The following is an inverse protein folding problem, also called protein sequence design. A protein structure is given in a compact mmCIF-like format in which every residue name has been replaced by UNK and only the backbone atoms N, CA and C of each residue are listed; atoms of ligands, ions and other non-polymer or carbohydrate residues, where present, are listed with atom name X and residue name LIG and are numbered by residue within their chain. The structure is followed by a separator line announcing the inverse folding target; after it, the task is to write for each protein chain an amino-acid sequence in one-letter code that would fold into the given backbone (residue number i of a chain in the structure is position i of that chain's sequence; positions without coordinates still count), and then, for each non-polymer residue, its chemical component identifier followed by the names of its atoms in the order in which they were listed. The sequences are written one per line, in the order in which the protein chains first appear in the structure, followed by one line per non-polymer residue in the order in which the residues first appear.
data_IF_415391352669
#
_entry.id   IF_415391352669
#
_cell.length_a   1.000
_cell.length_b   1.000
_cell.length_c   1.000
_cell.angle_alpha   90.00
_cell.angle_beta   90.00
_cell.angle_gamma   90.00
#
_symmetry.space_group_name_H-M   'P 1'
#
loop_
_entity.id
_entity.type
_entity.pdbx_description
1 polymer ?
#
# COMPACT_ATOMS: atom_id res chain seq x y z
N UNK A 1 -6.16 -41.03 -18.93
CA UNK A 1 -8.08 -41.04 -19.40
C UNK A 1 -8.69 -40.25 -17.80
N UNK A 2 -8.59 -39.09 -17.85
CA UNK A 2 -9.54 -38.61 -16.20
C UNK A 2 -10.88 -39.37 -16.44
N UNK A 3 -11.32 -39.76 -15.52
CA UNK A 3 -12.43 -40.44 -15.24
C UNK A 3 -13.44 -39.47 -14.56
N UNK A 4 -14.82 -39.43 -15.09
CA UNK A 4 -15.96 -38.84 -15.07
C UNK A 4 -16.18 -38.28 -13.41
N UNK A 5 -16.61 -37.05 -12.55
CA UNK A 5 -16.72 -36.86 -11.12
C UNK A 5 -15.92 -36.89 -10.50
N UNK A 6 -14.43 -37.54 -11.07
CA UNK A 6 -13.07 -36.98 -10.34
C UNK A 6 -12.60 -35.86 -10.57
N UNK A 7 -11.43 -35.87 -9.41
CA UNK A 7 -10.87 -34.59 -9.23
C UNK A 7 -9.27 -34.44 -9.69
N UNK A 8 -8.85 -34.08 -10.15
CA UNK A 8 -7.52 -34.04 -11.03
C UNK A 8 -6.53 -32.68 -10.48
N UNK A 9 -5.47 -32.58 -10.06
CA UNK A 9 -4.42 -31.70 -9.76
C UNK A 9 -3.87 -31.82 -11.84
N UNK A 10 -3.86 -30.57 -12.33
CA UNK A 10 -3.12 -30.59 -13.78
C UNK A 10 -2.40 -29.81 -14.33
N UNK A 11 -1.59 -29.44 -15.09
CA UNK A 11 -1.37 -28.65 -16.24
C UNK A 11 -2.17 -27.74 -17.37
N UNK A 12 -2.00 -27.00 -17.43
CA UNK A 12 -2.86 -26.52 -18.69
C UNK A 12 -2.26 -27.12 -20.10
N UNK A 13 -3.01 -27.57 -20.78
CA UNK A 13 -2.56 -28.16 -22.08
C UNK A 13 -4.03 -27.42 -23.21
N UNK A 14 -3.48 -27.15 -24.27
CA UNK A 14 -4.77 -27.54 -25.77
C UNK A 14 -4.82 -29.01 -26.21
N UNK A 15 -6.06 -29.40 -26.77
CA UNK A 15 -6.83 -29.03 -25.90
C UNK A 15 -7.39 -29.07 -24.62
N UNK A 16 -6.58 -30.46 -24.12
CA UNK A 16 -7.34 -31.10 -22.88
C UNK A 16 -5.89 -30.68 -21.57
N UNK A 17 -6.78 -30.37 -20.40
CA UNK A 17 -5.42 -30.55 -19.45
C UNK A 17 -4.75 -31.79 -18.91
N UNK A 18 -3.72 -32.00 -19.00
CA UNK A 18 -2.18 -33.05 -18.53
C UNK A 18 -3.31 -33.38 -16.96
N UNK A 19 -2.87 -34.39 -16.94
CA UNK A 19 -3.02 -34.83 -15.73
C UNK A 19 -1.99 -35.31 -15.14
N UNK A 20 -1.65 -34.68 -13.71
CA UNK A 20 -0.20 -34.90 -12.70
C UNK A 20 -0.66 -36.03 -11.68
N UNK A 21 -1.68 -35.77 -11.01
CA UNK A 21 -2.03 -36.50 -9.96
C UNK A 21 -3.94 -36.48 -9.63
N UNK A 22 -4.74 -37.65 -9.78
CA UNK A 22 -5.85 -37.85 -9.00
C UNK A 22 -5.67 -36.92 -7.58
N UNK A 23 -6.66 -36.34 -7.00
CA UNK A 23 -6.76 -35.64 -5.68
C UNK A 23 -8.11 -35.69 -5.17
N UNK A 24 -8.36 -36.00 -3.70
CA UNK A 24 -9.56 -35.97 -2.99
C UNK A 24 -10.43 -34.89 -3.39
N UNK A 25 -11.76 -34.96 -3.47
CA UNK A 25 -12.87 -33.62 -3.06
C UNK A 25 -12.43 -32.99 -1.82
N UNK A 26 -11.65 -33.32 -0.72
CA UNK A 26 -11.44 -32.73 -0.03
C UNK A 26 -10.29 -31.55 -0.59
N UNK A 27 -9.09 -32.08 -1.21
CA UNK A 27 -8.21 -31.35 -1.12
C UNK A 27 -8.45 -30.71 -2.50
N UNK A 28 -9.13 -30.75 -3.22
CA UNK A 28 -9.71 -30.32 -4.36
C UNK A 28 -10.38 -28.73 -3.68
N UNK A 29 -11.51 -28.68 -2.73
CA UNK A 29 -11.67 -27.81 -2.37
C UNK A 29 -11.09 -26.93 -1.50
N UNK A 30 -10.05 -27.54 -0.45
CA UNK A 30 -9.01 -26.96 0.11
C UNK A 30 -8.25 -26.02 -0.62
N UNK A 31 -7.98 -26.69 -1.71
CA UNK A 31 -6.89 -25.49 -3.20
C UNK A 31 -7.63 -24.42 -3.54
N UNK A 32 -8.98 -25.06 -3.82
CA UNK A 32 -10.16 -22.98 -4.16
C UNK A 32 -10.00 -22.55 -3.47
N UNK A 33 -9.90 -22.97 -1.99
CA UNK A 33 -10.39 -22.10 -0.97
C UNK A 33 -8.91 -21.46 -0.61
N UNK A 34 -7.95 -22.09 -0.60
CA UNK A 34 -7.07 -21.55 -0.72
C UNK A 34 -6.34 -20.16 -1.77
N UNK A 35 -7.01 -20.75 -3.10
CA UNK A 35 -6.56 -19.88 -4.01
C UNK A 35 -7.87 -18.65 -3.63
N UNK A 36 -8.55 -18.98 -3.21
CA UNK A 36 -9.64 -17.05 -3.21
C UNK A 36 -8.66 -16.14 -2.45
N UNK A 37 -7.97 -17.21 -0.96
CA UNK A 37 -7.41 -16.26 0.45
C UNK A 37 -6.33 -15.85 -0.16
N UNK A 38 -5.41 -16.23 -1.54
CA UNK A 38 -4.15 -15.80 -2.28
C UNK A 38 -4.92 -14.59 -3.21
N UNK A 39 -5.48 -15.03 -3.82
CA UNK A 39 -6.17 -13.36 -4.74
C UNK A 39 -6.24 -12.49 -4.20
N UNK A 40 -7.01 -12.71 -2.56
CA UNK A 40 -7.16 -11.70 -1.94
C UNK A 40 -6.00 -10.87 -1.55
N UNK A 41 -4.67 -11.33 -1.57
CA UNK A 41 -3.60 -10.39 -1.41
C UNK A 41 -3.48 -9.57 -2.18
N UNK A 42 -3.87 -9.61 -3.89
CA UNK A 42 -3.85 -8.26 -4.60
C UNK A 42 -5.00 -7.22 -4.45
N UNK A 43 -5.28 -7.23 -3.29
CA UNK A 43 -6.54 -6.62 -3.08
C UNK A 43 -5.23 -4.99 -2.26
N UNK A 44 -4.87 -5.87 -1.33
CA UNK A 44 -3.98 -5.18 -0.18
C UNK A 44 -2.56 -4.65 -1.28
N UNK A 45 -2.13 -5.32 -2.03
CA UNK A 45 -0.65 -5.13 -3.13
C UNK A 45 -1.00 -3.92 -3.64
N UNK A 46 -2.52 -3.59 -4.16
CA UNK A 46 -3.09 -2.53 -4.88
C UNK A 46 -3.34 -1.28 -4.00
N UNK A 47 -3.48 -1.55 -3.13
CA UNK A 47 -3.67 -0.95 -1.69
C UNK A 47 -2.64 0.04 -1.71
N UNK A 48 -1.15 -0.72 -1.27
CA UNK A 48 0.04 -0.20 -1.43
C UNK A 48 0.21 0.53 -2.39
N UNK A 49 0.31 -0.01 -3.73
CA UNK A 49 0.37 0.81 -4.74
C UNK A 49 -0.09 2.02 -4.97
N UNK A 50 -1.06 1.97 -4.55
CA UNK A 50 -1.94 3.35 -4.37
C UNK A 50 -1.32 4.53 -3.72
N UNK A 51 -0.59 3.78 -2.47
CA UNK A 51 -0.22 4.89 -1.06
C UNK A 51 1.27 5.53 -2.32
N UNK A 52 1.77 4.38 -2.74
CA UNK A 52 2.99 4.90 -3.15
C UNK A 52 3.28 6.01 -4.47
N UNK A 53 1.82 5.58 -5.59
CA UNK A 53 1.30 6.59 -6.27
C UNK A 53 1.15 8.10 -5.70
N UNK A 54 0.60 8.11 -4.46
CA UNK A 54 -0.16 9.08 -3.93
C UNK A 54 1.27 10.24 -3.83
N UNK A 55 2.62 9.06 -3.10
CA UNK A 55 3.99 10.00 -2.83
C UNK A 55 4.28 10.09 -3.74
N UNK A 56 4.40 9.50 -5.05
CA UNK A 56 5.50 9.73 -6.32
C UNK A 56 4.51 11.08 -6.63
N UNK A 57 3.28 11.28 -6.46
CA UNK A 57 2.58 12.65 -7.16
C UNK A 57 2.92 13.69 -6.45
N UNK A 58 3.02 13.49 -4.86
CA UNK A 58 3.60 14.63 -4.37
C UNK A 58 4.58 15.50 -4.45
N UNK A 59 5.99 13.89 -5.06
CA UNK A 59 7.33 14.41 -5.45
C UNK A 59 7.54 14.91 -6.74
N UNK A 60 6.37 14.02 -7.56
CA UNK A 60 6.46 14.75 -9.19
C UNK A 60 6.07 16.09 -9.59
N UNK A 61 5.21 16.36 -8.77
CA UNK A 61 4.80 17.94 -7.89
C UNK A 61 5.65 18.92 -7.78
N UNK A 62 6.76 17.95 -6.85
CA UNK A 62 7.65 19.05 -6.09
C UNK A 62 8.75 19.41 -7.67
N UNK A 63 9.02 18.36 -8.26
CA UNK A 63 10.25 18.47 -9.38
C UNK A 63 9.36 19.22 -10.75
N UNK A 64 8.20 19.02 -10.69
CA UNK A 64 7.23 19.79 -11.86
C UNK A 64 7.03 21.56 -11.62
N UNK A 65 7.20 21.82 -10.01
CA UNK A 65 7.14 23.60 -9.98
C UNK A 65 8.37 24.13 -9.66
N UNK A 66 9.38 23.20 -9.47
CA UNK A 66 10.70 23.60 -9.12
C UNK A 66 11.03 24.09 -10.70
N UNK A 67 11.47 23.48 -11.58
CA UNK A 67 11.38 23.22 -13.02
C UNK A 67 10.75 24.58 -14.02
N UNK A 68 9.24 24.55 -13.75
CA UNK A 68 8.68 26.01 -13.65
C UNK A 68 9.65 27.26 -13.40
N UNK A 69 9.74 26.86 -11.94
CA UNK A 69 10.14 28.39 -11.51
C UNK A 69 11.72 28.47 -12.33
N UNK A 70 12.37 27.30 -12.61
CA UNK A 70 13.96 27.80 -12.63
C UNK A 70 13.86 28.07 -14.27
N UNK A 71 12.59 27.76 -15.14
CA UNK A 71 12.22 28.19 -16.04
C UNK A 71 11.97 29.84 -16.43
N UNK A 72 10.99 30.14 -15.58
CA UNK A 72 10.79 31.34 -14.70
C UNK A 72 11.99 32.31 -15.26
N UNK A 73 12.80 32.24 -14.54
CA UNK A 73 13.91 32.93 -14.33
C UNK A 73 14.88 32.93 -16.16
N UNK A 74 14.94 31.85 -16.47
CA UNK A 74 15.74 31.87 -17.65
C UNK A 74 15.38 32.07 -19.10
N UNK A 75 13.48 32.33 -18.85
CA UNK A 75 12.96 32.43 -19.93
C UNK A 75 12.16 33.79 -19.77
N UNK A 76 12.82 34.71 -18.44
CA UNK A 76 12.14 36.05 -17.99
C UNK A 76 10.56 36.60 -17.77
N UNK A 77 9.65 35.27 -18.26
CA UNK A 77 8.56 35.38 -17.96
C UNK A 77 7.48 35.13 -16.45
N UNK A 78 6.70 36.12 -16.28
CA UNK A 78 6.50 36.09 -15.12
C UNK A 78 5.38 35.06 -15.20
N UNK A 79 5.06 33.86 -14.21
CA UNK A 79 4.37 32.70 -14.61
C UNK A 79 3.97 32.94 -12.71
N UNK A 80 2.37 33.08 -12.57
CA UNK A 80 1.76 33.07 -11.70
C UNK A 80 1.13 31.89 -10.97
N UNK A 81 1.64 30.75 -10.79
CA UNK A 81 1.97 29.57 -10.28
C UNK A 81 1.43 28.95 -8.70
N UNK A 82 1.67 29.85 -8.19
CA UNK A 82 1.81 29.85 -6.78
C UNK A 82 0.68 29.05 -6.08
N UNK A 83 -0.51 29.72 -6.39
CA UNK A 83 -1.81 29.29 -6.36
C UNK A 83 -2.40 28.05 -6.92
N UNK A 84 -1.55 27.73 -7.61
CA UNK A 84 -1.65 26.48 -8.06
C UNK A 84 -1.04 25.32 -7.86
N UNK A 85 0.14 25.48 -7.25
CA UNK A 85 1.23 24.78 -6.77
C UNK A 85 0.74 24.74 -5.66
N UNK A 86 0.07 25.56 -4.64
CA UNK A 86 -0.58 25.38 -3.04
C UNK A 86 -1.64 24.49 -2.89
N UNK A 87 -2.82 24.31 -4.16
CA UNK A 87 -3.79 23.51 -4.23
C UNK A 87 -3.20 22.50 -4.38
N UNK A 88 -2.15 22.00 -5.77
CA UNK A 88 -1.72 20.65 -6.33
C UNK A 88 -0.61 19.88 -5.10
N UNK A 89 0.00 20.81 -4.02
CA UNK A 89 0.49 20.14 -2.40
C UNK A 89 -0.35 19.71 -2.03
N UNK A 90 -1.38 20.45 -1.36
CA UNK A 90 -2.34 20.24 -0.60
C UNK A 90 -3.17 18.91 -1.18
N UNK A 91 -3.47 18.84 -2.64
CA UNK A 91 -4.76 17.60 -3.07
C UNK A 91 -3.36 16.42 -3.10
N UNK A 92 -2.16 16.30 -3.16
CA UNK A 92 -1.47 14.68 -3.33
C UNK A 92 -1.33 14.65 -1.88
N UNK A 93 -0.99 15.21 -0.69
CA UNK A 93 -0.93 15.24 0.67
C UNK A 93 -2.17 14.64 0.85
N UNK A 94 -3.51 14.91 0.65
CA UNK A 94 -4.22 14.76 1.38
C UNK A 94 -4.81 13.29 0.94
N UNK A 95 -4.64 12.90 -0.09
CA UNK A 95 -4.34 11.62 -1.35
C UNK A 95 -3.84 10.70 -0.40
N UNK A 96 -2.63 11.33 -0.41
CA UNK A 96 -1.82 10.42 0.30
C UNK A 96 -2.23 10.01 2.18
N UNK A 97 -2.39 11.21 3.16
CA UNK A 97 -2.56 10.52 4.52
C UNK A 97 -4.55 10.21 3.74
N UNK A 98 -4.83 9.86 2.81
CA UNK A 98 -6.09 9.28 3.32
C UNK A 98 -6.12 7.53 2.89
N UNK A 99 -5.32 7.45 1.91
CA UNK A 99 -4.88 6.27 1.45
C UNK A 99 -4.12 5.20 2.57
N UNK A 100 -3.35 6.11 3.37
CA UNK A 100 -2.74 5.43 4.16
C UNK A 100 -3.72 5.19 5.25
N UNK A 101 -4.13 6.40 5.87
CA UNK A 101 -5.34 6.13 6.99
C UNK A 101 -6.37 4.76 6.25
N UNK A 102 -6.94 5.06 5.66
CA UNK A 102 -7.97 3.97 4.94
C UNK A 102 -7.31 2.48 4.50
N UNK A 103 -5.72 2.08 4.61
CA UNK A 103 -5.01 1.03 4.11
C UNK A 103 -4.93 0.40 5.55
N UNK A 104 -4.58 1.45 6.86
CA UNK A 104 -4.38 0.67 7.78
C UNK A 104 -5.43 0.26 8.83
N UNK A 105 -7.04 1.21 8.79
CA UNK A 105 -7.93 0.53 8.96
C UNK A 105 -8.73 -0.83 8.23
N UNK A 106 -8.32 -0.82 7.15
CA UNK A 106 -9.30 -2.14 6.31
C UNK A 106 -8.03 -3.61 6.92
N UNK A 107 -6.79 -3.33 7.24
CA UNK A 107 -6.17 -4.36 7.99
C UNK A 107 -6.37 -5.00 9.25
N UNK A 108 -6.64 -3.54 9.69
CA UNK A 108 -7.44 -3.71 11.38
C UNK A 108 -8.69 -4.72 10.76
N UNK A 109 -9.47 -3.78 10.40
CA UNK A 109 -10.89 -4.73 10.00
C UNK A 109 -11.28 -6.11 9.52
N UNK A 110 -9.82 -6.44 8.60
CA UNK A 110 -9.92 -7.69 8.16
C UNK A 110 -9.11 -8.89 9.58
N UNK A 111 -8.21 -8.34 9.69
CA UNK A 111 -7.50 -9.12 11.21
C UNK A 111 -8.80 -9.62 12.02
N UNK A 112 -9.48 -8.71 12.15
CA UNK A 112 -11.03 -9.02 13.14
C UNK A 112 -11.88 -9.71 12.53
N UNK A 113 -11.99 -9.65 11.12
CA UNK A 113 -12.88 -10.42 10.21
C UNK A 113 -12.67 -11.97 10.40
N UNK A 114 -11.20 -12.08 9.81
CA UNK A 114 -10.73 -13.62 10.37
C UNK A 114 -10.69 -14.15 11.40
N UNK A 115 -10.60 -13.56 12.36
CA UNK A 115 -9.94 -14.20 13.75
C UNK A 115 -10.86 -13.91 15.25
N UNK A 116 -12.03 -12.77 15.33
CA UNK A 116 -13.05 -12.45 16.00
C UNK A 116 -12.39 -11.00 16.70
N UNK A 117 -12.91 -10.03 16.96
CA UNK A 117 -12.84 -9.05 17.35
C UNK A 117 -11.75 -9.38 19.13
N UNK A 118 -12.03 -10.13 19.95
CA UNK A 118 -10.91 -10.62 20.92
C UNK A 118 -9.67 -11.63 20.99
N UNK A 119 -9.56 -11.85 19.51
CA UNK A 119 -8.29 -13.06 19.31
C UNK A 119 -7.50 -12.36 20.06
N UNK A 120 -5.97 -13.25 19.88
CA UNK A 120 -4.89 -12.87 20.59
C UNK A 120 -4.10 -12.22 18.98
N UNK A 121 -4.70 -12.96 17.91
CA UNK A 121 -3.92 -12.44 16.69
C UNK A 121 -4.25 -11.01 16.57
N UNK A 122 -5.78 -10.38 17.19
CA UNK A 122 -6.22 -8.85 16.85
C UNK A 122 -5.49 -8.02 18.20
N UNK A 123 -5.33 -8.73 19.23
CA UNK A 123 -4.38 -8.09 20.25
C UNK A 123 -3.14 -7.92 19.61
N UNK A 124 -2.30 -8.85 19.27
CA UNK A 124 -1.21 -8.69 18.53
C UNK A 124 -0.98 -7.20 17.77
N UNK A 125 -2.06 -7.60 16.73
CA UNK A 125 -1.97 -6.13 15.42
C UNK A 125 -2.37 -4.84 15.79
N UNK A 126 -3.17 -4.98 16.99
CA UNK A 126 -3.57 -3.64 18.00
C UNK A 126 -2.82 -2.81 18.57
N UNK A 127 -2.08 -3.90 19.35
CA UNK A 127 -0.60 -3.74 20.12
C UNK A 127 0.42 -3.01 19.11
N UNK A 128 1.01 -3.66 18.03
CA UNK A 128 1.64 -3.48 17.15
C UNK A 128 1.46 -2.05 16.64
N UNK A 129 0.69 -1.38 16.06
CA UNK A 129 -0.04 0.13 16.12
C UNK A 129 -0.14 0.89 16.77
N UNK A 130 -0.50 0.46 17.85
CA UNK A 130 -0.57 1.27 19.12
C UNK A 130 1.49 1.56 19.69
N UNK A 131 2.35 0.93 19.68
CA UNK A 131 3.31 1.16 19.15
C UNK A 131 3.44 1.89 18.37
N UNK A 132 3.20 1.84 16.98
CA UNK A 132 4.12 2.75 16.72
C UNK A 132 3.40 4.27 16.60
N UNK A 133 2.16 4.62 16.92
CA UNK A 133 1.52 5.66 17.59
C UNK A 133 2.10 6.24 18.66
N UNK A 134 2.82 5.29 19.73
CA UNK A 134 3.48 5.93 20.68
C UNK A 134 4.58 6.32 20.23
N UNK A 135 5.30 5.66 19.66
CA UNK A 135 6.88 5.67 19.09
C UNK A 135 7.11 6.55 18.09
N UNK A 136 6.58 6.72 17.41
CA UNK A 136 6.76 7.62 16.01
C UNK A 136 6.17 8.83 16.01
N UNK A 137 6.63 10.45 15.90
CA UNK A 137 5.68 11.47 15.27
C UNK A 137 5.13 11.03 14.51
N UNK A 138 6.31 10.83 13.53
CA UNK A 138 5.98 11.01 11.78
C UNK A 138 4.31 10.18 11.84
N UNK A 139 4.24 8.70 12.27
CA UNK A 139 2.63 8.13 12.43
C UNK A 139 1.47 8.89 13.19
N UNK A 140 2.04 9.01 14.41
CA UNK A 140 0.75 9.52 14.73
C UNK A 140 0.18 10.88 14.23
N UNK A 141 0.99 12.05 13.77
CA UNK A 141 1.27 12.73 13.27
C UNK A 141 0.03 13.21 11.71
N UNK A 142 0.64 12.40 11.10
CA UNK A 142 -0.49 11.38 9.91
C UNK A 142 -1.38 11.28 10.34
N UNK A 143 -1.75 10.27 11.28
CA UNK A 143 -3.14 9.77 11.27
C UNK A 143 -4.10 11.10 11.84
N UNK A 144 -3.61 12.00 12.86
CA UNK A 144 -4.28 12.81 13.22
C UNK A 144 -4.04 13.92 12.06
N UNK A 145 -3.49 14.10 11.13
CA UNK A 145 -3.43 15.07 10.01
C UNK A 145 -4.59 14.63 8.89
N UNK A 146 -5.45 13.67 8.89
CA UNK A 146 -6.34 13.48 8.14
C UNK A 146 -7.37 14.02 8.57
N UNK A 147 -7.70 14.24 10.08
CA UNK A 147 -8.53 14.40 10.29
C UNK A 147 -8.66 16.10 10.13
N UNK A 148 -7.87 16.63 10.41
CA UNK A 148 -7.69 17.96 10.63
C UNK A 148 -7.83 18.53 9.06
N UNK A 149 -7.08 17.57 8.14
CA UNK A 149 -7.35 17.87 6.42
C UNK A 149 -8.60 17.69 6.03
N UNK A 150 -9.66 16.96 6.51
CA UNK A 150 -10.93 17.21 6.56
C UNK A 150 -11.94 18.32 7.19
N UNK A 151 -11.59 18.03 8.63
CA UNK A 151 -12.36 19.34 9.18
C UNK A 151 -12.02 20.58 9.42
N UNK A 152 -10.63 20.94 9.00
CA UNK A 152 -10.13 22.10 9.92
C UNK A 152 -9.61 23.38 8.65
N UNK A 153 -8.65 22.26 7.54
CA UNK A 153 -8.41 22.66 6.82
C UNK A 153 -6.31 22.09 5.63
N UNK A 154 -6.68 23.13 5.19
CA UNK A 154 -5.53 22.30 4.59
C UNK A 154 -4.11 21.99 5.18
N UNK A 155 -3.22 21.24 5.24
CA UNK A 155 -1.90 20.84 5.99
C UNK A 155 -1.05 21.80 5.50
N UNK A 156 -0.96 21.94 4.34
CA UNK A 156 0.25 22.69 3.70
C UNK A 156 -0.29 24.00 3.99
N UNK A 157 0.58 25.17 4.66
CA UNK A 157 -0.37 26.47 4.40
C UNK A 157 0.75 27.30 3.83
N UNK A 158 1.81 27.34 3.17
CA UNK A 158 2.54 27.99 2.91
C UNK A 158 3.46 27.01 1.82
N UNK A 159 4.08 27.54 0.34
CA UNK A 159 4.56 27.09 -0.72
C UNK A 159 5.75 28.02 -1.28
N UNK A 160 6.81 27.69 -0.80
CA UNK A 160 8.01 28.90 -0.90
C UNK A 160 8.79 28.14 -1.83
N UNK A 161 8.83 28.91 -2.78
CA UNK A 161 10.16 29.02 -4.29
C UNK A 161 11.32 29.73 -3.77
N UNK A 162 12.29 28.90 -4.39
CA UNK A 162 13.93 29.72 -3.38
C UNK A 162 14.67 29.41 -4.46
N UNK A 163 15.75 30.24 -4.83
CA UNK A 163 16.92 30.16 -6.07
C UNK A 163 18.16 30.34 -4.64
N UNK A 164 18.94 29.28 -4.82
CA UNK A 164 19.94 29.48 -4.42
C UNK A 164 21.39 29.62 -5.18
N UNK A 165 22.24 30.78 -5.22
CA UNK A 165 23.63 30.81 -5.98
C UNK A 165 24.72 30.55 -5.11
N UNK A 166 25.40 29.75 -6.19
CA UNK A 166 26.97 29.28 -5.41
C UNK A 166 28.12 30.40 -5.34
N UNK A 167 27.96 31.63 -6.55
CA UNK A 167 28.96 31.99 -7.05
C UNK A 167 28.58 33.50 -6.99
N UNK A 168 29.63 34.21 -6.91
CA UNK A 168 28.86 35.73 -7.15
C UNK A 168 28.36 36.41 -8.38
N UNK A 169 28.76 35.65 -9.44
CA UNK A 169 28.21 36.15 -10.73
C UNK A 169 27.43 35.28 -11.12
N UNK A 170 26.59 34.70 -10.12
CA UNK A 170 25.06 34.38 -10.20
C UNK A 170 24.57 32.89 -11.44
N UNK A 171 25.87 32.20 -11.86
CA UNK A 171 25.60 31.50 -13.08
C UNK A 171 25.43 30.15 -12.38
N UNK A 172 25.81 29.74 -11.40
CA UNK A 172 25.55 28.82 -10.45
C UNK A 172 24.24 28.76 -9.28
N UNK A 173 23.09 27.88 -10.68
CA UNK A 173 22.15 28.37 -8.95
C UNK A 173 21.41 27.02 -9.06
N UNK A 174 21.07 26.87 -7.30
CA UNK A 174 20.02 25.95 -7.20
C UNK A 174 18.77 26.91 -6.87
N UNK A 175 17.48 25.45 -7.46
CA UNK A 175 16.10 26.46 -7.77
C UNK A 175 15.10 25.43 -6.74
N UNK A 176 14.70 25.46 -5.53
CA UNK A 176 13.77 24.64 -5.01
C UNK A 176 12.33 25.10 -4.51
N UNK A 177 11.07 23.89 -4.51
CA UNK A 177 10.07 24.31 -4.04
C UNK A 177 10.01 23.57 -2.64
N UNK A 178 9.69 24.20 -1.63
CA UNK A 178 9.48 23.62 -0.11
C UNK A 178 8.18 23.75 0.16
N UNK A 179 7.85 22.90 1.29
CA UNK A 179 6.38 22.82 1.11
C UNK A 179 6.38 23.00 3.08
N UNK A 180 5.37 24.22 3.70
CA UNK A 180 5.42 24.46 4.89
C UNK A 180 4.39 24.31 5.47
N UNK A 181 4.15 23.46 6.73
CA UNK A 181 2.71 23.90 7.80
C UNK A 181 3.15 24.85 8.70
N UNK A 182 1.84 25.18 8.93
CA UNK A 182 2.02 26.68 10.09
C UNK A 182 1.89 25.80 11.02
N UNK A 183 3.16 25.84 12.14
CA UNK A 183 3.47 25.25 13.51
C UNK A 183 1.92 25.77 14.41
N UNK A 184 1.67 27.21 14.20
CA UNK A 184 0.44 28.39 15.33
C UNK A 184 -0.84 27.28 14.79
N UNK A 185 -1.06 27.26 13.57
CA UNK A 185 -2.22 26.72 13.07
C UNK A 185 -2.64 25.07 13.68
N UNK A 186 -1.33 24.31 13.48
CA UNK A 186 -1.70 22.93 13.78
C UNK A 186 -1.61 22.88 15.12
N UNK A 187 -1.11 23.41 16.08
CA UNK A 187 -0.97 23.09 17.34
C UNK A 187 -1.60 23.68 18.53
N UNK A 188 -2.61 25.13 17.42
CA UNK A 188 -3.75 25.19 18.38
C UNK A 188 -4.81 24.52 17.96
N UNK A 189 -4.72 23.39 17.09
CA UNK A 189 -6.14 22.93 16.42
C UNK A 189 -6.53 21.86 17.49
N UNK A 190 -7.99 21.46 17.82
CA UNK A 190 -8.78 20.33 19.10
C UNK A 190 -8.38 19.17 18.22
N UNK A 191 -7.79 19.00 16.80
CA UNK A 191 -7.69 17.88 16.10
C UNK A 191 -6.53 17.11 16.80
N UNK A 192 -5.54 17.15 16.59
CA UNK A 192 -4.34 17.36 18.00
C UNK A 192 -4.50 16.90 19.36
N UNK A 193 -3.71 15.99 19.44
CA UNK A 193 -3.69 16.02 21.25
C UNK A 193 -2.88 16.57 21.82
N UNK A 194 -2.66 16.78 23.31
CA UNK A 194 -1.57 17.88 23.91
C UNK A 194 0.21 17.40 23.38
N UNK A 195 -0.06 15.82 24.11
CA UNK A 195 1.20 15.50 22.96
C UNK A 195 1.60 15.62 21.42
N UNK A 196 1.00 15.82 20.50
CA UNK A 196 0.60 15.90 18.96
C UNK A 196 1.55 17.56 19.22
N UNK A 197 0.40 18.43 19.62
CA UNK A 197 0.76 19.69 19.79
C UNK A 197 2.40 20.02 20.16
N UNK A 198 2.53 19.54 21.60
CA UNK A 198 3.84 19.89 21.82
C UNK A 198 5.14 19.63 21.22
N UNK A 199 4.69 18.22 20.52
CA UNK A 199 5.91 17.87 19.13
C UNK A 199 5.98 18.94 18.18
N UNK A 200 4.96 19.12 17.89
CA UNK A 200 4.64 20.27 16.28
C UNK A 200 5.17 21.69 16.86
N UNK A 201 5.06 21.93 18.11
CA UNK A 201 5.87 23.11 18.54
C UNK A 201 7.29 22.85 18.32
N UNK A 202 7.92 21.54 18.92
CA UNK A 202 9.36 21.47 19.24
C UNK A 202 9.76 21.53 17.79
N UNK A 203 8.83 21.12 16.44
CA UNK A 203 9.83 21.05 15.22
C UNK A 203 10.53 22.10 14.73
N UNK A 204 11.23 22.17 13.71
CA UNK A 204 12.47 22.99 13.40
C UNK A 204 11.45 24.16 12.35
N UNK A 205 12.13 25.71 12.66
CA UNK A 205 11.10 26.25 11.75
C UNK A 205 12.21 26.35 10.49
N UNK A 206 11.60 26.74 9.38
CA UNK A 206 10.14 26.34 8.60
C UNK A 206 9.51 24.39 8.87
N UNK A 207 8.39 24.49 9.49
CA UNK A 207 8.13 23.45 9.84
C UNK A 207 7.76 22.66 8.13
N UNK A 208 8.47 21.66 7.70
CA UNK A 208 8.31 20.97 6.21
C UNK A 208 7.56 20.00 6.89
N UNK A 209 6.28 19.05 5.99
CA UNK A 209 5.73 18.08 6.31
C UNK A 209 6.03 17.20 5.55
N UNK A 210 6.95 17.56 4.56
CA UNK A 210 7.34 16.67 3.02
C UNK A 210 8.49 15.61 3.44
N UNK A 211 9.27 16.37 4.72
CA UNK A 211 10.10 15.18 5.35
C UNK A 211 9.65 14.28 6.22
N UNK A 212 8.71 13.89 6.38
CA UNK A 212 8.47 13.06 7.18
C UNK A 212 7.42 12.01 6.48
N UNK A 213 7.10 12.27 4.62
CA UNK A 213 6.00 11.37 3.80
C UNK A 213 7.04 10.16 3.53
N UNK A 214 8.27 9.83 3.57
CA UNK A 214 9.09 8.89 3.03
C UNK A 214 9.48 8.04 4.44
N UNK A 215 9.16 8.44 5.67
CA UNK A 215 9.23 7.67 6.76
C UNK A 215 8.14 6.81 6.98
N UNK A 216 6.54 7.89 6.91
CA UNK A 216 5.39 7.29 6.93
C UNK A 216 5.45 6.30 5.95
N UNK A 217 5.43 6.04 4.56
CA UNK A 217 5.65 5.56 3.83
C UNK A 217 6.31 4.27 4.16
N UNK A 218 7.28 3.93 5.19
CA UNK A 218 8.28 3.12 5.29
C UNK A 218 7.54 2.21 6.60
N UNK A 219 6.71 2.93 7.25
CA UNK A 219 5.98 2.50 8.35
C UNK A 219 4.94 1.88 7.96
N UNK A 220 4.07 2.40 6.58
CA UNK A 220 3.22 1.37 6.12
C UNK A 220 3.72 0.20 5.51
N UNK A 221 4.77 -0.08 4.75
CA UNK A 221 5.15 -1.37 4.33
C UNK A 221 5.71 -2.42 5.82
N UNK A 222 6.18 -1.46 6.99
CA UNK A 222 6.07 -2.40 8.02
C UNK A 222 5.14 -2.63 8.62
N UNK A 223 4.05 -2.14 8.52
CA UNK A 223 2.14 -2.10 8.87
C UNK A 223 1.67 -3.55 7.98
N UNK A 224 2.11 -3.56 6.76
CA UNK A 224 1.82 -4.71 6.20
C UNK A 224 2.07 -5.74 5.96
N UNK A 225 4.15 -5.88 5.84
CA UNK A 225 4.28 -7.38 6.91
C UNK A 225 3.91 -7.80 8.34
N UNK A 226 3.36 -7.13 9.01
CA UNK A 226 3.29 -7.35 10.20
C UNK A 226 1.74 -7.58 9.62
N UNK A 227 0.45 -7.16 9.23
CA UNK A 227 -0.34 -7.75 8.86
C UNK A 227 -0.35 -9.66 8.32
N UNK A 228 0.18 -9.11 7.18
CA UNK A 228 0.47 -10.40 6.86
C UNK A 228 0.89 -11.36 7.21
N UNK A 229 1.92 -11.37 8.78
CA UNK A 229 2.59 -12.20 9.80
C UNK A 229 1.66 -12.87 10.41
N UNK A 230 0.65 -11.95 11.14
CA UNK A 230 -0.51 -12.11 11.91
C UNK A 230 -1.86 -12.63 11.17
N UNK A 231 -2.05 -12.67 9.50
CA UNK A 231 -2.89 -13.22 8.75
C UNK A 231 -1.82 -14.70 8.01
N UNK A 232 -0.78 -14.98 8.57
CA UNK A 232 -0.18 -16.42 8.17
C UNK A 232 -1.46 -17.51 7.49
N UNK A 233 -1.94 -17.68 8.45
CA UNK A 233 -2.88 -18.98 8.02
C UNK A 233 -3.83 -18.35 6.78
N UNK A 234 -3.98 -16.97 6.45
CA UNK A 234 -5.12 -16.82 5.32
C UNK A 234 -3.75 -16.29 4.11
N UNK A 235 -2.82 -16.19 4.38
CA UNK A 235 -2.12 -15.38 2.99
C UNK A 235 -0.71 -16.42 2.67
N UNK A 236 0.38 -16.80 4.02
CA UNK A 236 1.08 -17.40 4.05
C UNK A 236 1.79 -18.84 3.96
N UNK A 237 0.17 -19.57 4.46
CA UNK A 237 0.58 -20.64 4.56
C UNK A 237 -0.59 -21.15 3.39
N UNK A 238 -1.11 -20.77 2.91
CA UNK A 238 -1.75 -21.40 1.32
C UNK A 238 -0.91 -20.85 0.35
N UNK A 239 -0.05 -19.99 0.45
CA UNK A 239 0.82 -19.54 -0.59
C UNK A 239 1.99 -20.69 -0.56
N UNK A 240 2.93 -21.01 0.24
CA UNK A 240 3.53 -21.69 0.80
C UNK A 240 2.74 -23.28 0.50
N UNK A 241 1.94 -23.57 0.26
CA UNK A 241 1.42 -24.73 -0.09
C UNK A 241 1.31 -24.84 -1.84
N UNK A 242 0.72 -24.08 -2.38
CA UNK A 242 0.83 -23.86 -3.92
C UNK A 242 2.88 -23.85 -4.65
N UNK A 243 3.53 -23.53 -3.65
CA UNK A 243 5.16 -23.37 -4.47
C UNK A 243 5.30 -24.60 -3.85
N UNK A 244 5.08 -25.00 -3.02
CA UNK A 244 5.37 -26.58 -2.44
C UNK A 244 5.14 -27.72 -3.75
N UNK A 245 3.71 -27.32 -4.20
CA UNK A 245 3.00 -28.37 -5.33
C UNK A 245 3.62 -27.99 -6.44
N UNK A 246 4.03 -26.52 -7.16
CA UNK A 246 4.97 -26.25 -8.15
C UNK A 246 6.63 -27.16 -7.96
N UNK A 247 7.31 -27.10 -6.66
CA UNK A 247 8.04 -27.50 -6.99
C UNK A 247 8.05 -29.25 -6.54
N UNK A 248 6.96 -29.73 -6.51
CA UNK A 248 7.22 -31.44 -6.35
C UNK A 248 6.68 -31.73 -7.89
N UNK A 249 6.20 -31.08 -8.65
CA UNK A 249 5.21 -31.36 -9.88
C UNK A 249 6.44 -31.00 -11.07
N UNK A 250 7.87 -30.00 -10.31
CA UNK A 250 8.08 -29.46 -11.55
C UNK A 250 7.48 -28.22 -12.58
N UNK A 251 6.48 -27.84 -11.70
CA UNK A 251 5.66 -27.21 -12.84
C UNK A 251 5.61 -25.46 -12.47
N UNK A 252 5.28 -24.54 -13.16
CA UNK A 252 4.98 -22.98 -12.80
C UNK A 252 3.12 -22.96 -12.91
N UNK A 253 2.75 -23.89 -13.75
CA UNK A 253 1.55 -23.69 -14.30
C UNK A 253 0.65 -24.98 -13.67
N UNK A 254 0.01 -24.86 -12.23
CA UNK A 254 -0.65 -25.81 -12.62
C UNK A 254 -2.31 -25.23 -12.02
N UNK A 255 -3.17 -26.07 -12.32
CA UNK A 255 -4.69 -26.26 -12.33
C UNK A 255 -5.28 -27.34 -11.66
N UNK A 256 -6.38 -26.88 -11.15
CA UNK A 256 -7.32 -28.19 -10.12
C UNK A 256 -8.36 -28.20 -11.28
N UNK A 257 -8.74 -29.55 -11.71
CA UNK A 257 -9.93 -30.23 -12.41
C UNK A 257 -10.35 -30.91 -12.06
N UNK A 258 -11.79 -30.26 -12.30
CA UNK A 258 -12.93 -31.51 -12.28
C UNK A 258 -13.69 -32.01 -13.31
N UNK A 259 -13.94 -33.28 -13.36
CA UNK A 259 -14.58 -34.02 -14.64
C UNK A 259 -15.92 -33.84 -14.22
N UNK A 260 -16.94 -33.57 -15.12
CA UNK A 260 -18.17 -33.75 -14.96
C UNK A 260 -18.80 -34.23 -16.22
N UNK A 261 -20.28 -35.14 -16.08
CA UNK A 261 -20.58 -35.33 -17.08
C UNK A 261 -22.41 -34.49 -17.51
N UNK A 262 -22.05 -33.77 -18.29
CA UNK A 262 -22.99 -33.14 -18.96
C UNK A 262 -23.76 -33.27 -20.34
N UNK A 263 -25.15 -33.36 -20.64
CA UNK A 263 -25.68 -33.55 -21.84
C UNK A 263 -25.11 -34.84 -22.26
N UNK A 264 -24.54 -35.94 -21.51
CA UNK A 264 -24.05 -37.16 -21.92
C UNK A 264 -22.68 -36.97 -22.38
N UNK A 265 -21.52 -35.92 -22.23
CA UNK A 265 -20.24 -35.73 -22.82
C UNK A 265 -19.39 -35.28 -21.55
N UNK A 266 -18.78 -35.93 -21.57
CA UNK A 266 -17.09 -35.49 -20.31
C UNK A 266 -17.33 -33.69 -20.60
N UNK A 267 -17.38 -33.32 -19.54
CA UNK A 267 -16.65 -31.48 -19.96
C UNK A 267 -15.80 -31.12 -18.47
N UNK A 268 -14.77 -30.66 -18.69
CA UNK A 268 -13.42 -30.49 -17.74
C UNK A 268 -13.82 -29.16 -17.55
N UNK A 269 -13.73 -28.94 -16.22
CA UNK A 269 -14.02 -27.44 -15.40
C UNK A 269 -12.37 -27.72 -14.91
N UNK A 270 -11.26 -26.25 -15.63
CA UNK A 270 -10.34 -25.79 -14.70
C UNK A 270 -9.87 -24.82 -14.61
N UNK A 271 -9.43 -24.90 -13.21
CA UNK A 271 -9.48 -23.40 -12.38
C UNK A 271 -7.88 -23.28 -12.26
N UNK A 272 -6.61 -22.44 -12.97
CA UNK A 272 -5.24 -22.12 -12.74
C UNK A 272 -5.19 -21.42 -11.61
N UNK A 273 -4.46 -22.14 -10.50
CA UNK A 273 -3.96 -21.82 -9.12
C UNK A 273 -2.45 -20.59 -9.42
N UNK A 274 -3.01 -20.06 -8.36
CA UNK A 274 -2.11 -18.83 -8.09
C UNK A 274 -0.80 -18.85 -7.86
N UNK A 275 0.19 -19.44 -8.74
CA UNK A 275 1.53 -19.57 -8.07
C UNK A 275 2.65 -18.69 -8.06
N UNK A 276 2.73 -17.80 -9.36
CA UNK A 276 3.32 -16.69 -9.42
C UNK A 276 2.87 -15.34 -8.63
N UNK A 277 1.42 -15.23 -7.82
CA UNK A 277 1.07 -14.77 -6.85
C UNK A 277 1.59 -15.44 -5.42
N UNK A 278 1.66 -16.73 -5.27
CA UNK A 278 2.16 -16.91 -3.97
C UNK A 278 3.70 -16.90 -3.65
N UNK A 279 4.54 -16.62 -4.82
CA UNK A 279 5.55 -16.46 -4.46
C UNK A 279 6.07 -14.86 -4.56
N UNK A 280 4.84 -13.86 -4.78
CA UNK A 280 4.97 -12.64 -4.81
C UNK A 280 4.88 -12.27 -3.17
N UNK A 281 3.35 -13.01 -2.72
CA UNK A 281 3.20 -13.36 -0.89
C UNK A 281 4.38 -13.37 0.07
N UNK A 282 5.39 -14.51 -0.18
CA UNK A 282 6.49 -14.86 0.40
C UNK A 282 7.32 -13.77 -0.10
N UNK A 283 7.73 -13.66 -0.93
CA UNK A 283 8.57 -12.55 -0.98
C UNK A 283 8.58 -11.05 -0.35
N UNK A 284 7.41 -10.69 0.00
CA UNK A 284 6.73 -9.66 0.73
C UNK A 284 6.91 -9.57 2.90
N UNK A 285 6.69 -11.32 2.78
CA UNK A 285 7.02 -11.37 4.68
C UNK A 285 8.58 -11.32 4.70
#
# INVERSE_FOLDING_TARGET
LMIAGRQYLTTPSNPLPIELAEITLKEYSDLLSDSVKVYEFIYYERRIKEIKMNVDAFFDAKRHYTTLYERSFREAINYDYKEEAYVEFNRCLINFIASFKSFVEHCEIRVKSIFGSTSDEVLEFKSYLSNLFDNKFSYRFFIKLRDYAIHVGYPIENVLFSKYTFNPAGTDCWYEVQTFGSKNKLSSSNTFNSRIRGEIVNQEEPFDISLYIFEVYDLIINVFRKFLSVASREFIEPANRFITLSEIHNQEDLSVTISKIENGRINFHSKLLPIALAKKIIANC
#
